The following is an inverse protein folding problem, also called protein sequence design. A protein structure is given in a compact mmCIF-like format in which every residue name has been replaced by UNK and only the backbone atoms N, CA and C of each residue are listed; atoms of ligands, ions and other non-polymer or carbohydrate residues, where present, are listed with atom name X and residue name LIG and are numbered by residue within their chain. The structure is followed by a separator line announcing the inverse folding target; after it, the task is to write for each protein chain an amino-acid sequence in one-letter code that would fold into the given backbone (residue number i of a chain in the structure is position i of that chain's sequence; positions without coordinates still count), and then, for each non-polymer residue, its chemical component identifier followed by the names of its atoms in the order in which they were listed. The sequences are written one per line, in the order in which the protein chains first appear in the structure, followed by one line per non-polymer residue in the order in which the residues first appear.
data_IF_968828502172
#
_entry.id   IF_968828502172
#
_cell.length_a   1.000
_cell.length_b   1.000
_cell.length_c   1.000
_cell.angle_alpha   90.00
_cell.angle_beta   90.00
_cell.angle_gamma   90.00
#
_symmetry.space_group_name_H-M   'P 1'
#
loop_
_entity.id
_entity.type
_entity.pdbx_description
1 polymer ?
#
# COMPACT_ATOMS: atom_id res chain seq x y z
N UNK A 1 16.42 13.30 -25.49
CA UNK A 1 17.76 13.60 -24.94
C UNK A 1 17.91 14.49 -23.52
N UNK A 2 16.80 14.71 -23.14
CA UNK A 2 16.78 15.89 -21.66
C UNK A 2 16.71 15.03 -20.16
N UNK A 3 16.76 13.67 -20.55
CA UNK A 3 17.00 13.25 -19.12
C UNK A 3 18.88 13.33 -18.79
N UNK A 4 19.62 12.97 -20.02
CA UNK A 4 21.17 13.27 -19.63
C UNK A 4 21.47 14.55 -19.12
N UNK A 5 20.76 15.35 -19.97
CA UNK A 5 21.42 16.58 -19.47
C UNK A 5 21.41 16.99 -17.44
N UNK A 6 20.25 16.54 -17.46
CA UNK A 6 19.49 16.87 -16.14
C UNK A 6 20.33 16.00 -15.35
N UNK A 7 20.70 15.20 -15.05
CA UNK A 7 21.26 14.20 -14.41
C UNK A 7 23.10 14.80 -14.58
N UNK A 8 23.69 14.92 -15.62
CA UNK A 8 24.92 15.68 -15.57
C UNK A 8 25.11 17.06 -14.89
N UNK A 9 23.68 18.28 -14.94
CA UNK A 9 23.85 19.44 -14.59
C UNK A 9 23.19 19.53 -12.77
N UNK A 10 22.27 18.90 -12.27
CA UNK A 10 22.17 18.33 -11.27
C UNK A 10 21.99 17.55 -10.29
N UNK A 11 23.79 17.22 -9.71
CA UNK A 11 24.53 16.35 -9.14
C UNK A 11 23.85 15.73 -8.01
N UNK A 12 23.37 16.70 -7.58
CA UNK A 12 23.52 16.47 -5.69
C UNK A 12 21.43 16.34 -5.43
N UNK A 13 20.77 17.33 -6.59
CA UNK A 13 19.22 16.47 -5.88
C UNK A 13 18.58 14.97 -6.51
N UNK A 14 19.44 15.55 -7.87
CA UNK A 14 18.89 13.68 -8.35
C UNK A 14 19.83 12.52 -7.83
N UNK A 15 20.87 12.64 -7.32
CA UNK A 15 21.56 11.94 -6.31
C UNK A 15 21.35 11.36 -5.38
N UNK A 16 20.86 12.22 -4.43
CA UNK A 16 20.88 12.02 -3.05
C UNK A 16 19.54 11.15 -2.74
N UNK A 17 18.45 11.69 -3.82
CA UNK A 17 17.53 10.85 -3.68
C UNK A 17 17.62 9.42 -4.19
N UNK A 18 17.88 9.29 -5.71
CA UNK A 18 18.32 8.13 -5.97
C UNK A 18 19.22 6.76 -5.11
N UNK A 19 19.96 7.53 -4.21
CA UNK A 19 21.11 6.87 -3.38
C UNK A 19 19.88 6.14 -1.77
N UNK A 20 19.47 7.95 -1.46
CA UNK A 20 18.94 7.56 -0.58
C UNK A 20 17.86 6.14 -1.03
N UNK A 21 16.92 6.26 -1.58
CA UNK A 21 16.00 5.11 -1.96
C UNK A 21 16.26 4.04 -2.36
N UNK A 22 17.56 3.70 -2.95
CA UNK A 22 17.93 2.45 -3.91
C UNK A 22 18.28 1.64 -2.88
N UNK A 23 17.96 0.22 -2.62
CA UNK A 23 18.55 -0.85 -1.95
C UNK A 23 19.85 -1.32 -1.94
N UNK A 24 20.32 -1.12 -0.22
CA UNK A 24 21.87 -1.27 -0.61
C UNK A 24 22.97 -2.34 -1.48
N UNK A 25 22.47 -3.27 -2.01
CA UNK A 25 22.98 -4.47 -3.24
C UNK A 25 22.41 -3.87 -4.32
N UNK A 26 22.12 -2.26 -4.25
CA UNK A 26 21.86 -1.80 -5.66
C UNK A 26 23.09 -1.55 -6.53
N UNK A 27 23.18 -1.01 -7.71
CA UNK A 27 24.53 -0.77 -8.66
C UNK A 27 24.47 0.56 -8.26
N UNK A 28 23.68 1.04 -7.91
CA UNK A 28 23.44 3.19 -7.79
C UNK A 28 24.74 3.23 -6.64
N UNK A 29 23.73 2.11 -5.36
CA UNK A 29 24.38 1.77 -3.99
C UNK A 29 26.34 2.15 -3.94
N UNK A 30 26.10 0.69 -4.66
CA UNK A 30 27.63 0.05 -5.00
C UNK A 30 28.79 1.09 -5.59
N UNK A 31 28.31 1.77 -6.82
CA UNK A 31 28.97 3.00 -7.51
C UNK A 31 28.90 4.39 -6.56
N UNK A 32 28.04 4.76 -5.72
CA UNK A 32 28.17 5.65 -5.16
C UNK A 32 27.82 6.11 -3.54
N UNK A 33 29.02 5.07 -2.78
CA UNK A 33 28.76 4.78 -1.44
C UNK A 33 28.99 6.00 -0.93
N UNK A 34 30.73 6.49 -1.39
CA UNK A 34 31.23 7.57 -0.91
C UNK A 34 30.85 8.67 -1.10
N UNK A 35 30.06 9.01 -1.68
CA UNK A 35 28.67 9.86 -1.99
C UNK A 35 27.87 10.13 -0.94
N UNK A 36 27.49 9.02 -0.06
CA UNK A 36 26.48 8.95 1.02
C UNK A 36 26.53 10.07 1.89
N UNK A 37 25.02 11.18 1.55
CA UNK A 37 25.23 12.32 2.70
C UNK A 37 25.50 11.84 4.23
N UNK A 38 26.35 12.17 5.26
CA UNK A 38 26.42 11.53 6.39
C UNK A 38 25.44 12.09 7.27
N UNK A 39 24.43 13.23 6.59
CA UNK A 39 24.25 14.31 7.36
C UNK A 39 22.54 13.28 7.51
N UNK A 40 21.77 12.37 6.45
CA UNK A 40 20.37 11.86 6.20
C UNK A 40 20.36 10.70 6.57
N UNK A 41 20.04 10.16 7.35
CA UNK A 41 19.48 8.30 7.77
C UNK A 41 18.02 8.56 7.29
N UNK A 42 17.95 7.62 6.31
CA UNK A 42 16.34 7.21 5.87
C UNK A 42 16.09 6.10 6.58
N UNK A 43 14.75 6.45 7.51
CA UNK A 43 14.25 4.92 8.15
C UNK A 43 12.77 4.89 7.54
N UNK A 44 12.57 3.38 7.19
CA UNK A 44 12.98 2.56 7.52
C UNK A 44 14.35 2.03 6.96
N UNK A 45 14.91 1.03 7.48
CA UNK A 45 16.22 0.36 6.71
C UNK A 45 15.29 -0.02 5.71
N UNK A 46 16.12 0.52 4.31
CA UNK A 46 15.56 -0.01 3.18
C UNK A 46 16.85 -1.41 2.61
N UNK A 47 15.65 -2.48 2.54
CA UNK A 47 16.48 -3.71 2.50
C UNK A 47 17.32 -3.94 1.65
N UNK A 48 18.36 -5.08 1.61
CA UNK A 48 19.68 -5.18 0.84
C UNK A 48 19.17 -4.96 -0.79
N UNK A 49 17.73 -5.67 -1.24
CA UNK A 49 17.49 -6.16 -2.34
C UNK A 49 15.79 -5.20 -2.20
N UNK A 50 15.50 -4.89 -3.67
CA UNK A 50 14.19 -4.79 -3.80
C UNK A 50 12.98 -5.68 -3.91
N UNK A 51 12.85 -5.76 -3.10
CA UNK A 51 11.48 -7.14 -3.01
C UNK A 51 10.68 -6.85 -3.61
N UNK A 52 10.04 -7.77 -4.50
CA UNK A 52 9.01 -8.17 -5.44
C UNK A 52 7.60 -8.09 -4.92
N UNK A 53 7.57 -8.79 -3.72
CA UNK A 53 6.35 -8.92 -3.11
C UNK A 53 6.63 -9.46 -1.59
N UNK A 54 6.30 -8.86 -1.10
CA UNK A 54 6.20 -8.42 1.16
C UNK A 54 5.20 -9.58 1.28
N UNK A 55 4.06 -9.72 0.86
CA UNK A 55 3.18 -10.94 1.47
C UNK A 55 2.05 -10.83 0.65
N UNK A 56 1.05 -11.78 0.17
CA UNK A 56 -0.04 -12.34 -0.51
C UNK A 56 -1.57 -12.51 -0.32
N UNK A 57 -2.14 -11.79 0.53
CA UNK A 57 -3.34 -11.86 0.83
C UNK A 57 -4.36 -12.68 -0.12
N UNK A 58 -4.71 -13.75 0.50
CA UNK A 58 -6.06 -15.45 0.09
C UNK A 58 -6.82 -14.96 1.11
N UNK A 59 -7.91 -15.05 -0.32
CA UNK A 59 -9.30 -15.73 0.85
C UNK A 59 -10.77 -14.65 -0.10
N UNK A 60 -9.95 -13.73 -1.41
CA UNK A 60 -11.30 -13.96 -1.97
C UNK A 60 -11.45 -14.97 -3.00
N UNK A 61 -12.80 -15.24 -3.40
CA UNK A 61 -13.24 -16.33 -4.57
C UNK A 61 -13.39 -15.84 -5.77
N UNK A 62 -13.29 -14.50 -5.86
CA UNK A 62 -13.18 -13.86 -7.40
C UNK A 62 -12.44 -12.87 -7.36
N UNK A 63 -12.16 -12.51 -8.64
CA UNK A 63 -11.73 -11.03 -8.93
C UNK A 63 -11.26 -9.97 -8.28
N UNK A 64 -10.25 -9.39 -7.32
CA UNK A 64 -10.14 -7.98 -6.81
C UNK A 64 -10.11 -6.96 -7.43
N UNK A 65 -11.10 -5.80 -7.29
CA UNK A 65 -11.51 -4.67 -8.22
C UNK A 65 -10.48 -3.67 -7.72
N UNK A 66 -10.85 -3.64 -6.31
CA UNK A 66 -10.41 -2.53 -5.45
C UNK A 66 -9.91 -2.88 -4.34
N UNK A 67 -8.42 -1.99 -3.78
CA UNK A 67 -8.05 -1.72 -2.27
C UNK A 67 -7.54 -0.41 -2.05
N UNK A 68 -7.61 -0.21 -0.50
CA UNK A 68 -7.23 0.72 0.01
C UNK A 68 -6.69 0.67 1.20
N UNK A 69 -5.72 1.14 1.75
CA UNK A 69 -4.99 1.04 2.73
C UNK A 69 -5.83 2.37 3.71
N UNK A 70 -5.92 2.10 4.90
CA UNK A 70 -6.68 2.69 6.09
C UNK A 70 -5.41 4.19 6.08
N UNK A 71 -5.83 5.08 6.87
CA UNK A 71 -5.37 6.37 7.19
C UNK A 71 -3.89 6.18 8.04
N UNK A 72 -4.33 5.41 9.25
CA UNK A 72 -3.01 4.77 9.99
C UNK A 72 -2.20 3.70 9.37
N UNK A 73 -2.49 3.01 8.42
CA UNK A 73 -1.64 1.88 7.68
C UNK A 73 -2.01 0.75 8.15
N UNK A 74 -2.52 0.59 9.38
CA UNK A 74 -2.69 -0.88 10.23
C UNK A 74 -3.78 -1.60 9.48
N UNK A 75 -4.60 -1.31 8.65
CA UNK A 75 -5.69 -2.01 7.81
C UNK A 75 -5.22 -1.94 6.46
N UNK A 76 -5.70 -2.99 5.82
CA UNK A 76 -6.34 -2.66 3.95
C UNK A 76 -7.64 -3.91 3.71
N UNK A 77 -8.30 -2.55 3.34
CA UNK A 77 -9.45 -3.15 2.17
C UNK A 77 -9.50 -3.60 1.13
N UNK A 78 -9.73 -4.70 0.88
CA UNK A 78 -10.52 -5.01 -0.40
C UNK A 78 -11.27 -5.44 -0.87
N UNK A 79 -12.46 -4.99 -2.70
CA UNK A 79 -13.54 -5.03 -2.65
C UNK A 79 -13.44 -6.14 -3.98
N UNK A 80 -14.48 -7.37 -3.91
CA UNK A 80 -14.47 -8.27 -5.20
C UNK A 80 -15.24 -8.64 -5.61
N UNK A 81 -15.43 -8.94 -6.97
CA UNK A 81 -16.68 -9.75 -7.42
C UNK A 81 -17.43 -10.52 -6.71
N UNK A 82 -16.78 -11.18 -5.87
CA UNK A 82 -17.29 -12.81 -4.77
C UNK A 82 -18.70 -11.34 -3.64
N UNK A 83 -18.56 -10.40 -3.96
CA UNK A 83 -19.93 -9.37 -3.33
C UNK A 83 -19.36 -9.50 -1.99
N UNK A 84 -18.43 -9.28 -1.34
CA UNK A 84 -17.51 -8.91 -0.62
C UNK A 84 -16.79 -7.71 -0.38
N UNK A 85 -16.76 -7.19 0.81
CA UNK A 85 -15.56 -6.48 1.31
C UNK A 85 -14.79 -7.26 2.22
N UNK A 86 -13.42 -7.31 2.32
CA UNK A 86 -12.47 -7.83 3.09
C UNK A 86 -11.42 -6.72 3.86
N UNK A 87 -11.01 -6.89 4.96
CA UNK A 87 -10.51 -6.11 5.71
C UNK A 87 -9.45 -7.45 6.85
N UNK A 88 -7.86 -6.54 6.33
CA UNK A 88 -6.70 -7.63 6.75
C UNK A 88 -6.06 -6.45 7.73
N UNK A 89 -5.26 -6.88 8.87
CA UNK A 89 -4.14 -6.35 9.48
C UNK A 89 -2.97 -6.25 8.51
N UNK A 90 -2.68 -5.48 8.47
CA UNK A 90 -1.02 -5.57 7.88
C UNK A 90 -0.26 -5.90 8.45
N UNK A 91 0.09 -5.94 9.49
CA UNK A 91 1.27 -6.39 10.47
C UNK A 91 1.17 -7.98 10.77
N UNK A 92 0.07 -8.89 10.72
CA UNK A 92 0.14 -9.96 10.57
C UNK A 92 -0.79 -10.20 9.28
N UNK A 93 -0.75 -9.94 8.46
CA UNK A 93 -1.69 -10.34 7.12
C UNK A 93 -2.97 -11.38 7.50
N UNK A 94 -3.77 -10.80 8.71
CA UNK A 94 -4.86 -11.87 9.06
C UNK A 94 -5.76 -11.41 8.59
N UNK A 95 -6.66 -12.28 8.17
CA UNK A 95 -8.19 -11.31 7.20
C UNK A 95 -8.87 -11.00 8.88
N UNK A 96 -9.21 -9.81 9.15
CA UNK A 96 -10.29 -9.44 10.12
C UNK A 96 -11.37 -9.53 10.17
N UNK A 97 -12.13 -8.96 9.12
CA UNK A 97 -13.86 -8.82 9.06
C UNK A 97 -14.10 -8.89 7.60
N UNK A 98 -14.64 -9.59 7.08
CA UNK A 98 -16.07 -9.33 6.15
C UNK A 98 -16.91 -8.61 5.82
N UNK A 99 -17.34 -7.14 5.87
CA UNK A 99 -18.25 -6.43 5.50
C UNK A 99 -19.15 -7.72 4.60
N UNK A 100 -20.50 -8.10 4.88
CA UNK A 100 -20.93 -9.14 4.37
C UNK A 100 -22.71 -7.86 4.42
N UNK A 101 -23.53 -7.83 2.60
CA UNK A 101 -24.29 -7.45 3.10
C UNK A 101 -24.84 -6.37 1.41
N UNK A 102 -23.20 -6.13 0.92
CA UNK A 102 -23.71 -6.22 -0.96
C UNK A 102 -24.26 -7.52 -1.50
N UNK A 103 -25.21 -7.07 -2.40
CA UNK A 103 -25.71 -8.28 -3.16
C UNK A 103 -25.80 -8.19 -4.64
N UNK A 104 -24.05 -7.59 -5.49
CA UNK A 104 -23.84 -7.61 -6.30
C UNK A 104 -22.32 -7.06 -6.18
N UNK A 105 -21.46 -7.69 -6.99
CA UNK A 105 -19.98 -7.29 -7.40
C UNK A 105 -19.59 -5.68 -6.73
N UNK A 106 -18.24 -5.78 -5.46
CA UNK A 106 -18.04 -4.58 -5.12
C UNK A 106 -17.06 -3.90 -6.36
N UNK A 107 -16.93 -2.90 -6.51
CA UNK A 107 -15.71 -2.37 -7.49
C UNK A 107 -15.15 -1.26 -6.71
N UNK A 108 -15.36 -0.74 -5.18
CA UNK A 108 -14.92 0.41 -5.36
C UNK A 108 -14.91 0.24 -3.75
N UNK A 109 -13.64 0.59 -2.82
CA UNK A 109 -13.78 0.95 -1.32
C UNK A 109 -12.96 1.87 -0.71
N UNK A 110 -12.95 2.72 -0.04
CA UNK A 110 -12.36 3.95 0.46
C UNK A 110 -12.60 4.23 2.12
N UNK A 111 -11.43 4.31 2.66
CA UNK A 111 -11.19 4.51 4.09
C UNK A 111 -11.70 5.71 4.39
N UNK A 112 -12.32 6.39 5.47
CA UNK A 112 -12.83 7.82 6.08
C UNK A 112 -11.06 8.11 6.78
N UNK A 113 -10.82 9.41 6.71
CA UNK A 113 -9.43 10.08 7.14
C UNK A 113 -9.16 9.29 8.68
N UNK A 114 -10.28 9.15 9.43
CA UNK A 114 -9.66 8.70 10.93
C UNK A 114 -9.56 7.26 10.58
N UNK A 115 -9.72 6.48 9.57
CA UNK A 115 -9.56 5.06 9.68
C UNK A 115 -11.09 4.25 10.28
N UNK A 116 -11.75 5.04 10.88
CA UNK A 116 -13.22 4.44 11.81
C UNK A 116 -14.42 3.68 10.96
N UNK A 117 -14.03 4.59 9.73
CA UNK A 117 -15.10 3.90 8.65
C UNK A 117 -14.95 3.47 7.35
N UNK A 118 -15.16 2.72 6.32
CA UNK A 118 -15.06 2.32 5.43
C UNK A 118 -16.35 2.12 4.30
N UNK A 119 -16.03 3.22 3.11
CA UNK A 119 -17.31 3.34 2.07
C UNK A 119 -16.93 1.74 1.15
N UNK A 120 -18.13 1.46 0.59
CA UNK A 120 -17.85 0.41 -0.39
C UNK A 120 -19.34 0.61 -1.40
N UNK A 121 -18.95 0.76 -2.93
CA UNK A 121 -19.56 0.69 -3.94
C UNK A 121 -20.27 -0.38 -4.85
N UNK A 122 -20.62 -0.99 -5.19
CA UNK A 122 -21.07 -2.33 -5.59
C UNK A 122 -22.17 -1.94 -7.32
N UNK A 123 -22.48 -2.50 -7.82
CA UNK A 123 -22.91 -3.40 -8.68
C UNK A 123 -24.21 -3.20 -8.30
N UNK A 124 -24.95 -3.94 -7.47
CA UNK A 124 -26.55 -3.77 -6.22
C UNK A 124 -26.72 -2.12 -6.38
N UNK A 125 -26.26 -1.51 -6.98
CA UNK A 125 -26.82 0.28 -7.00
C UNK A 125 -26.85 0.95 -5.38
N UNK A 126 -25.85 0.08 -4.40
CA UNK A 126 -26.00 1.20 -3.19
C UNK A 126 -24.44 1.47 -2.72
N UNK A 127 -24.47 2.13 -1.93
CA UNK A 127 -23.34 2.30 -1.40
C UNK A 127 -23.32 2.24 0.07
N UNK A 128 -22.07 1.25 0.58
CA UNK A 128 -22.33 1.01 2.05
C UNK A 128 -21.47 1.77 3.11
N UNK A 129 -21.78 2.22 4.14
CA UNK A 129 -20.86 2.26 5.09
C UNK A 129 -20.24 1.53 5.99
N UNK A 130 -19.28 1.31 6.45
CA UNK A 130 -19.37 0.27 7.74
C UNK A 130 -18.66 0.82 8.55
N UNK A 131 -19.12 0.92 9.92
CA UNK A 131 -18.37 1.17 11.41
C UNK A 131 -17.37 0.53 11.87
N UNK A 132 -16.36 0.75 11.45
CA UNK A 132 -14.92 -0.27 12.26
C UNK A 132 -14.48 0.15 13.51
N UNK A 133 -15.28 1.06 14.18
CA UNK A 133 -15.21 1.33 15.21
C UNK A 133 -15.27 0.38 16.62
N UNK A 134 -16.35 -0.14 16.08
CA UNK A 134 -17.08 -1.25 16.83
C UNK A 134 -16.91 -2.61 16.74
N UNK A 135 -15.64 -3.15 16.33
CA UNK A 135 -14.86 -4.35 15.85
C UNK A 135 -15.62 -5.61 16.87
N UNK A 136 -16.91 -5.84 16.78
CA UNK A 136 -16.90 -7.13 17.66
C UNK A 136 -18.13 -7.82 17.22
N UNK A 137 -17.40 -8.80 16.40
CA UNK A 137 -17.29 -10.55 17.51
C UNK A 137 -16.25 -11.10 16.81
N UNK A 138 -15.15 -11.39 17.90
CA UNK A 138 -14.49 -12.39 18.08
C UNK A 138 -15.25 -13.88 17.32
#
# INVERSE_FOLDING_TARGET
MAHKWAIENTPLQAYASALLFSPRGSLTRRLFLHKEPIHIEVRPAIGDSWSACLSTLQGHSGPVYSVAFSHDSARLASASNDITVKIWDQSSGARMLAPEGHSGPVNSVAFSHDSARLASASNDMTVKIWDLSRGVRL
#
